data_IF_396835838388
#
_entry.id   IF_396835838388
#
_cell.length_a   1.000
_cell.length_b   1.000
_cell.length_c   1.000
_cell.angle_alpha   90.00
_cell.angle_beta   90.00
_cell.angle_gamma   90.00
#
_symmetry.space_group_name_H-M   'P 1'
#
loop_
_entity.id
_entity.type
_entity.pdbx_description
1 polymer ?
#
# COMPACT_ATOMS: atom_id res chain seq x y z
N UNK A 1 9.74 10.89 10.37
CA UNK A 1 8.90 11.49 9.01
C UNK A 1 8.69 9.94 8.08
N UNK A 2 7.48 9.67 8.17
CA UNK A 2 7.59 8.44 6.98
C UNK A 2 8.43 8.42 5.91
N UNK A 3 9.05 7.83 6.05
CA UNK A 3 10.43 7.48 4.84
C UNK A 3 9.57 6.72 3.75
N UNK A 4 9.43 5.27 3.51
CA UNK A 4 9.01 4.20 3.61
C UNK A 4 7.78 4.00 3.79
N UNK A 5 6.73 2.86 2.85
CA UNK A 5 5.72 2.50 2.99
C UNK A 5 6.07 0.43 2.54
N UNK A 6 5.44 -0.23 3.35
CA UNK A 6 5.16 -1.62 3.00
C UNK A 6 4.11 -2.33 2.79
N UNK A 7 3.20 -2.79 2.15
CA UNK A 7 2.33 -3.15 1.82
C UNK A 7 1.74 -4.62 1.42
N UNK A 8 1.56 -5.59 1.84
CA UNK A 8 1.28 -6.95 1.33
C UNK A 8 0.22 -6.66 0.16
N UNK A 9 0.13 -7.63 -0.84
CA UNK A 9 -0.31 -8.10 -1.22
C UNK A 9 -0.90 -9.02 -1.37
N UNK A 10 -1.89 -9.72 -0.48
CA UNK A 10 -2.79 -11.07 -0.42
C UNK A 10 -3.27 -11.72 -1.61
N UNK A 11 -3.75 -12.90 -1.76
CA UNK A 11 -3.94 -13.81 -2.76
C UNK A 11 -5.26 -14.58 -1.56
N UNK A 12 -6.30 -15.27 -2.58
CA UNK A 12 -7.39 -16.00 -1.63
C UNK A 12 -7.01 -17.08 -1.96
N UNK A 13 -6.56 -18.42 -1.21
CA UNK A 13 -6.57 -19.96 -1.98
C UNK A 13 -7.64 -21.09 -1.49
N UNK A 14 -8.70 -20.10 -0.92
CA UNK A 14 -9.41 -21.08 -0.20
C UNK A 14 -10.39 -21.49 -1.47
N UNK A 15 -11.47 -22.09 -0.63
CA UNK A 15 -12.61 -23.18 -1.43
C UNK A 15 -14.36 -21.73 -1.79
N UNK A 16 -13.88 -21.08 -0.38
CA UNK A 16 -15.40 -19.84 -0.62
C UNK A 16 -15.08 -18.84 -2.17
N UNK A 17 -16.75 -19.46 -2.71
CA UNK A 17 -16.69 -18.82 -3.87
C UNK A 17 -16.66 -16.72 -4.25
N UNK A 18 -16.89 -16.45 -2.85
CA UNK A 18 -16.97 -15.05 -2.84
C UNK A 18 -16.39 -14.39 -1.62
N UNK A 19 -15.31 -14.62 -1.11
CA UNK A 19 -14.24 -14.31 0.16
C UNK A 19 -14.52 -12.65 0.42
N UNK A 20 -15.43 -12.36 1.11
CA UNK A 20 -15.10 -10.81 1.94
C UNK A 20 -14.53 -10.44 2.47
N UNK A 21 -14.22 -11.49 3.35
CA UNK A 21 -13.37 -10.65 5.13
C UNK A 21 -12.47 -11.93 5.22
N UNK A 22 -11.30 -11.38 5.46
CA UNK A 22 -9.85 -12.18 5.55
C UNK A 22 -10.37 -12.71 6.92
N UNK A 23 -10.45 -12.14 8.11
CA UNK A 23 -10.58 -12.56 9.17
C UNK A 23 -11.84 -14.41 9.35
N UNK A 24 -12.14 -14.79 8.18
CA UNK A 24 -13.31 -15.84 8.07
C UNK A 24 -12.11 -16.78 8.11
N UNK A 25 -10.92 -16.70 7.08
CA UNK A 25 -10.39 -17.70 6.51
C UNK A 25 -9.09 -17.16 6.54
N UNK A 26 -8.30 -16.57 7.58
CA UNK A 26 -6.72 -15.76 7.57
C UNK A 26 -5.55 -16.82 6.81
N UNK A 27 -5.80 -17.85 7.18
CA UNK A 27 -4.74 -19.01 6.78
C UNK A 27 -5.09 -18.63 4.89
N UNK A 28 -6.00 -19.03 4.23
CA UNK A 28 -6.54 -18.88 3.01
C UNK A 28 -6.19 -17.15 2.41
N UNK A 29 -5.44 -16.71 2.96
CA UNK A 29 -4.97 -15.30 2.48
C UNK A 29 -3.38 -15.42 2.65
N UNK A 30 -2.36 -16.09 2.25
CA UNK A 30 -0.91 -16.09 2.25
C UNK A 30 -0.61 -14.54 1.60
N UNK A 31 0.69 -14.03 1.64
CA UNK A 31 1.05 -13.21 0.80
C UNK A 31 1.87 -13.24 -0.49
N UNK A 32 1.22 -12.79 -1.13
CA UNK A 32 1.90 -12.94 -2.94
C UNK A 32 3.31 -12.18 -2.56
N UNK A 33 3.07 -10.81 -2.46
CA UNK A 33 3.89 -10.32 -2.43
C UNK A 33 3.86 -8.92 -2.01
N UNK A 34 5.37 -8.21 -1.75
CA UNK A 34 4.70 -6.61 -0.62
C UNK A 34 5.42 -5.85 -1.35
N UNK A 35 4.71 -4.58 -1.57
CA UNK A 35 4.90 -3.42 -2.79
C UNK A 35 5.35 -2.88 -1.62
N UNK A 36 7.18 -2.01 -2.00
CA UNK A 36 7.37 -1.13 -1.01
C UNK A 36 7.78 -0.02 -2.06
N UNK A 37 7.58 1.32 -1.56
CA UNK A 37 7.90 2.97 -1.94
C UNK A 37 8.51 3.46 -0.98
N UNK A 38 9.56 4.47 -1.87
CA UNK A 38 9.90 5.87 -1.00
C UNK A 38 8.65 7.00 -0.67
N UNK A 39 8.19 7.27 0.45
CA UNK A 39 7.56 8.29 0.53
C UNK A 39 7.69 10.20 0.67
N UNK A 40 8.85 10.00 1.16
CA UNK A 40 9.64 10.99 0.98
C UNK A 40 8.96 12.18 0.41
N UNK A 41 8.71 12.24 -0.76
CA UNK A 41 8.01 13.14 -1.45
C UNK A 41 6.55 13.38 -1.22
N UNK A 42 6.05 12.45 -1.00
CA UNK A 42 4.67 11.99 -0.17
C UNK A 42 4.36 13.02 0.89
N UNK A 43 5.49 12.80 1.82
CA UNK A 43 5.96 13.45 2.71
C UNK A 43 5.62 14.77 2.88
N UNK A 44 6.28 15.66 1.94
CA UNK A 44 6.70 16.91 1.91
C UNK A 44 4.93 18.08 1.76
N UNK A 45 4.44 17.16 1.10
CA UNK A 45 3.00 17.40 1.53
C UNK A 45 1.85 17.67 2.18
N UNK A 46 2.54 16.99 3.53
CA UNK A 46 1.77 16.83 4.68
C UNK A 46 1.48 17.46 5.09
N UNK A 47 0.24 17.77 5.78
CA UNK A 47 -0.41 19.08 7.08
C UNK A 47 -0.18 18.34 8.12
N UNK A 48 0.04 19.16 9.26
CA UNK A 48 0.33 18.64 10.99
C UNK A 48 -1.29 18.83 11.19
N UNK A 49 -2.36 17.73 11.46
CA UNK A 49 -3.24 17.78 11.95
C UNK A 49 -3.62 17.54 13.30
N UNK A 50 -4.64 17.89 14.45
CA UNK A 50 -4.66 18.23 15.38
C UNK A 50 -5.57 17.79 15.99
N UNK A 51 -5.59 17.01 17.45
CA UNK A 51 -6.23 16.07 17.65
C UNK A 51 -7.23 16.78 18.79
N UNK A 52 -8.19 16.00 19.04
CA UNK A 52 -8.96 17.15 20.36
C UNK A 52 -8.32 16.58 21.68
N UNK A 53 -7.51 15.87 21.58
CA UNK A 53 -6.99 15.83 23.33
C UNK A 53 -5.50 16.22 22.98
N UNK A 54 -5.42 17.56 22.48
CA UNK A 54 -4.13 18.36 22.10
C UNK A 54 -2.76 17.57 21.59
N UNK A 55 -2.99 16.54 21.19
CA UNK A 55 -2.09 16.05 20.44
C UNK A 55 -1.83 16.36 18.73
N UNK A 56 -0.90 15.81 18.06
CA UNK A 56 -0.59 16.52 16.53
C UNK A 56 -0.10 15.15 16.31
N UNK A 57 -0.71 15.01 14.82
CA UNK A 57 -0.26 14.10 13.80
C UNK A 57 -0.27 13.98 12.43
N UNK A 58 0.02 13.56 11.49
CA UNK A 58 -0.20 13.65 10.03
C UNK A 58 -0.25 11.87 9.31
N UNK A 59 -1.19 12.16 8.52
CA UNK A 59 -1.75 11.12 7.34
C UNK A 59 -1.43 11.43 5.90
N UNK A 60 -0.67 10.04 5.79
CA UNK A 60 -0.73 9.77 4.34
C UNK A 60 -1.86 8.84 3.33
N UNK A 61 -2.43 9.47 2.77
CA UNK A 61 -3.12 8.58 1.81
C UNK A 61 -3.09 8.70 0.47
N UNK A 62 -2.53 6.76 0.31
CA UNK A 62 -2.21 6.54 -0.70
C UNK A 62 -2.64 5.62 -1.31
N UNK A 63 -2.60 5.15 -2.86
CA UNK A 63 -3.22 4.22 -3.34
C UNK A 63 -2.07 3.29 -4.34
N UNK A 64 -2.13 2.02 -4.02
CA UNK A 64 -0.78 1.16 -4.89
C UNK A 64 -1.50 0.46 -6.01
N UNK A 65 -1.19 1.47 -7.41
CA UNK A 65 -1.51 0.88 -8.66
C UNK A 65 -0.59 -0.70 -9.21
N UNK A 66 -1.10 -1.73 -9.13
CA UNK A 66 -0.67 -2.98 -9.96
C UNK A 66 -0.78 -2.86 -11.18
N UNK A 67 0.68 -2.72 -12.06
CA UNK A 67 0.33 -2.52 -13.66
C UNK A 67 0.67 -4.04 -14.02
N UNK A 68 -0.48 -4.53 -14.80
CA UNK A 68 -0.59 -5.73 -15.75
C UNK A 68 -0.23 -5.32 -17.24
N UNK A 69 0.35 -6.16 -17.67
CA UNK A 69 0.77 -6.26 -18.97
C UNK A 69 2.24 -6.79 -19.33
N UNK A 70 3.17 -6.72 -18.67
CA UNK A 70 4.16 -6.84 -18.31
C UNK A 70 4.57 -8.47 -17.92
N UNK A 71 6.01 -8.77 -18.13
CA UNK A 71 6.56 -9.93 -17.97
C UNK A 71 6.70 -10.32 -16.46
N UNK A 72 6.73 -9.43 -15.86
CA UNK A 72 6.86 -8.98 -14.32
C UNK A 72 5.90 -7.95 -13.59
N UNK A 73 5.23 -8.34 -12.56
CA UNK A 73 4.08 -7.58 -11.95
C UNK A 73 5.30 -5.75 -11.55
N UNK A 74 4.53 -5.04 -11.89
CA UNK A 74 4.92 -3.52 -11.48
C UNK A 74 4.21 -2.61 -10.44
N UNK A 75 4.47 -2.31 -9.72
CA UNK A 75 3.75 -0.98 -9.05
C UNK A 75 4.13 0.37 -9.33
N UNK A 76 3.13 1.23 -8.28
CA UNK A 76 3.24 2.32 -8.80
C UNK A 76 2.54 2.86 -7.07
N UNK A 77 2.87 4.26 -6.64
CA UNK A 77 2.34 4.81 -5.49
C UNK A 77 1.53 5.78 -6.10
N UNK A 78 0.69 5.98 -5.71
CA UNK A 78 -0.14 7.22 -6.51
C UNK A 78 -0.77 8.02 -4.58
N UNK A 79 -0.79 9.47 -5.06
CA UNK A 79 -1.06 10.22 -3.75
C UNK A 79 -1.78 11.68 -3.95
N UNK A 80 -2.69 12.28 -3.64
CA UNK A 80 -3.12 13.95 -3.61
C UNK A 80 -2.30 14.22 -2.86
N UNK A 81 -2.22 15.87 -3.64
CA UNK A 81 -1.38 17.01 -2.97
C UNK A 81 -2.38 18.05 -3.24
N UNK A 82 -2.68 18.61 -2.54
CA UNK A 82 -3.16 20.20 -3.00
C UNK A 82 -4.59 19.70 -3.94
N UNK A 83 -4.64 18.78 -3.92
CA UNK A 83 -6.34 18.17 -4.75
C UNK A 83 -5.65 17.67 -6.55
N UNK A 84 -4.01 17.83 -7.01
CA UNK A 84 -3.93 17.07 -7.75
C UNK A 84 -3.00 15.93 -7.70
N UNK A 85 -3.58 14.73 -8.40
CA UNK A 85 -2.56 13.72 -8.37
C UNK A 85 -1.05 13.59 -8.47
N UNK A 86 -0.54 12.82 -7.66
CA UNK A 86 0.87 12.61 -8.34
C UNK A 86 1.46 11.49 -8.07
N UNK A 87 2.38 10.97 -8.58
CA UNK A 87 2.68 9.21 -8.18
C UNK A 87 4.08 9.00 -8.18
N UNK A 88 4.51 8.08 -7.82
CA UNK A 88 6.04 7.90 -7.56
C UNK A 88 6.17 6.25 -7.76
N UNK A 89 7.49 6.04 -7.94
CA UNK A 89 8.12 4.71 -7.99
C UNK A 89 7.41 4.11 -6.77
N UNK A 90 6.98 3.00 -7.36
CA UNK A 90 7.05 1.28 -6.17
C UNK A 90 7.75 0.12 -6.65
N UNK A 91 8.02 -0.80 -5.52
CA UNK A 91 8.97 -1.80 -6.08
C UNK A 91 8.25 -3.07 -5.38
N UNK A 92 8.38 -4.21 -6.07
CA UNK A 92 7.55 -5.32 -5.87
C UNK A 92 8.58 -6.14 -5.35
N UNK A 93 8.44 -6.77 -4.60
CA UNK A 93 9.66 -7.66 -3.56
C UNK A 93 8.66 -8.87 -3.22
N UNK A 94 9.00 -9.95 -3.90
CA UNK A 94 8.67 -11.29 -3.55
C UNK A 94 9.82 -11.84 -2.39
N UNK A 95 9.01 -12.71 -2.12
CA UNK A 95 9.57 -13.63 -0.72
C UNK A 95 10.42 -14.52 -1.37
N UNK A 96 11.71 -15.07 -1.28
CA UNK A 96 12.24 -15.83 -1.64
C UNK A 96 12.14 -17.40 -1.01
N UNK A 97 11.65 -17.35 0.15
CA UNK A 97 11.76 -18.79 0.29
C UNK A 97 10.62 -19.60 0.48
N UNK A 98 9.61 -19.60 -1.26
CA UNK A 98 8.72 -20.33 -1.57
C UNK A 98 9.18 -21.58 -2.66
#
# INVERSE_FOLDING_TARGET
MLSNISADILYYRGSTKDPQWIDVEPDMYPVLCSVTADTREAAKGLKLLRRPDGNSYFTLKFDIILLFGKPELKAQICWKENGVEKRGPARVVYDRDL
#
